data_IF_337894184886
#
_entry.id   IF_337894184886
#
_cell.length_a   1.000
_cell.length_b   1.000
_cell.length_c   1.000
_cell.angle_alpha   90.00
_cell.angle_beta   90.00
_cell.angle_gamma   90.00
#
_symmetry.space_group_name_H-M   'P 1'
#
loop_
_entity.id
_entity.type
_entity.pdbx_description
1 polymer ?
#
# COMPACT_ATOMS: atom_id res chain seq x y z
N UNK A 1 13.95 28.36 -20.09
CA UNK A 1 14.24 27.95 -18.19
C UNK A 1 13.07 26.43 -18.55
N UNK A 2 13.25 25.20 -18.96
CA UNK A 2 12.34 24.34 -18.40
C UNK A 2 11.99 24.49 -16.72
N UNK A 3 10.94 24.45 -15.84
CA UNK A 3 10.55 23.90 -14.79
C UNK A 3 10.72 22.27 -15.22
N UNK A 4 11.64 21.80 -14.12
CA UNK A 4 11.85 20.52 -13.67
C UNK A 4 10.53 20.13 -13.00
N UNK A 5 9.66 19.72 -13.71
CA UNK A 5 8.41 19.03 -12.60
C UNK A 5 8.66 17.00 -12.34
N UNK A 6 9.33 17.32 -11.31
CA UNK A 6 9.01 15.92 -10.69
C UNK A 6 8.40 15.62 -9.66
N UNK A 7 7.77 14.51 -9.42
CA UNK A 7 6.70 14.24 -8.37
C UNK A 7 7.01 14.68 -7.02
N UNK A 8 8.67 14.82 -7.12
CA UNK A 8 9.42 15.44 -5.75
C UNK A 8 9.58 16.98 -5.41
N UNK A 9 8.81 17.31 -6.62
CA UNK A 9 9.06 19.09 -6.63
C UNK A 9 7.20 19.23 -6.26
N UNK A 10 6.71 18.21 -6.67
CA UNK A 10 5.37 18.34 -6.44
C UNK A 10 4.38 18.08 -4.98
N UNK A 11 5.69 17.42 -4.07
CA UNK A 11 5.19 16.67 -3.02
C UNK A 11 4.63 15.52 -2.86
N UNK A 12 4.49 14.86 -4.22
CA UNK A 12 3.54 13.33 -4.35
C UNK A 12 4.27 12.37 -4.23
N UNK A 13 5.79 12.56 -3.93
CA UNK A 13 6.27 11.51 -3.87
C UNK A 13 6.53 10.64 -2.20
N UNK A 14 5.94 9.86 -2.09
CA UNK A 14 5.93 8.76 -1.25
C UNK A 14 7.17 8.79 -0.19
N UNK A 15 7.64 9.46 0.41
CA UNK A 15 9.25 9.30 1.25
C UNK A 15 9.22 8.69 2.66
N UNK A 16 10.15 7.71 3.10
CA UNK A 16 10.27 7.70 4.92
C UNK A 16 11.42 8.42 5.27
N UNK A 17 11.47 9.19 5.87
CA UNK A 17 12.35 10.19 6.35
C UNK A 17 12.52 11.25 4.99
N UNK A 18 13.96 11.31 4.40
CA UNK A 18 14.16 11.95 2.97
C UNK A 18 13.91 11.03 2.16
N UNK A 19 13.89 9.67 2.35
CA UNK A 19 14.52 8.90 1.30
C UNK A 19 13.04 8.68 0.48
N UNK A 20 12.61 8.09 -0.83
CA UNK A 20 11.81 7.73 -1.67
C UNK A 20 11.67 6.22 -1.39
N UNK A 21 10.52 5.88 -0.90
CA UNK A 21 9.62 4.68 -0.98
C UNK A 21 10.75 3.85 -1.78
N UNK A 22 10.70 3.91 -2.96
CA UNK A 22 11.37 2.97 -4.10
C UNK A 22 12.85 3.00 -3.88
N UNK A 23 13.36 3.99 -3.03
CA UNK A 23 14.93 3.43 -2.81
C UNK A 23 15.39 2.50 -1.97
N UNK A 24 13.94 2.06 -0.68
CA UNK A 24 14.07 1.37 0.09
C UNK A 24 13.47 0.17 -0.29
N UNK A 25 12.89 0.10 -1.61
CA UNK A 25 12.44 -1.59 -1.87
C UNK A 25 13.20 -2.82 -2.45
N UNK A 26 14.58 -2.65 -2.52
CA UNK A 26 15.46 -3.47 -2.74
C UNK A 26 15.97 -4.14 -1.42
N UNK A 27 16.84 -3.43 -1.13
CA UNK A 27 17.43 -3.50 -0.01
C UNK A 27 16.50 -3.98 1.13
N UNK A 28 15.80 -2.88 1.80
CA UNK A 28 14.49 -3.59 2.61
C UNK A 28 13.21 -4.19 2.30
N UNK A 29 13.65 -4.99 1.36
CA UNK A 29 12.57 -5.79 0.82
C UNK A 29 12.08 -7.32 2.44
N UNK A 30 12.97 -7.50 3.08
CA UNK A 30 13.04 -8.87 3.73
C UNK A 30 13.11 -8.00 5.32
N UNK A 31 13.26 -6.60 5.36
CA UNK A 31 12.92 -6.20 6.80
C UNK A 31 11.43 -5.40 6.76
N UNK A 32 10.63 -6.12 8.27
CA UNK A 32 9.54 -5.51 8.18
C UNK A 32 9.34 -4.29 8.59
N UNK A 33 10.24 -3.99 9.72
CA UNK A 33 10.33 -2.71 10.16
C UNK A 33 10.20 -1.32 8.61
N UNK A 34 11.20 -1.76 7.66
CA UNK A 34 11.09 -0.97 6.91
C UNK A 34 10.32 -1.01 5.92
N UNK A 35 9.75 -1.78 5.65
CA UNK A 35 8.05 -2.04 5.14
C UNK A 35 7.25 -1.83 5.38
N UNK A 36 6.58 -1.75 6.79
CA UNK A 36 5.58 -1.37 7.58
C UNK A 36 6.03 0.62 7.59
N UNK A 37 7.26 1.25 7.37
CA UNK A 37 7.79 2.58 7.40
C UNK A 37 7.20 3.06 6.02
N UNK A 38 7.27 1.96 4.89
CA UNK A 38 7.17 2.51 3.32
C UNK A 38 5.26 2.20 3.49
N UNK A 39 5.00 1.59 3.77
CA UNK A 39 3.01 1.54 4.28
C UNK A 39 2.85 2.41 4.40
N UNK A 40 3.18 2.76 5.44
CA UNK A 40 2.72 4.22 6.30
C UNK A 40 3.15 5.34 5.74
N UNK A 41 4.30 5.91 4.87
CA UNK A 41 4.52 6.68 4.05
C UNK A 41 3.75 6.72 3.03
N UNK A 42 3.25 5.53 2.23
CA UNK A 42 2.78 6.05 0.97
C UNK A 42 0.84 5.94 1.46
N UNK A 43 0.49 5.68 2.61
CA UNK A 43 -1.06 5.31 2.83
C UNK A 43 -0.94 7.38 3.35
N UNK A 44 -0.09 7.55 3.83
CA UNK A 44 -0.35 8.94 4.63
C UNK A 44 -0.22 10.10 3.53
N UNK A 45 1.22 10.00 2.26
CA UNK A 45 1.14 10.44 1.06
C UNK A 45 -0.45 10.46 0.42
N UNK A 46 -0.83 9.17 0.18
CA UNK A 46 -2.20 9.02 -0.47
C UNK A 46 -3.34 10.36 0.05
N UNK A 47 -3.74 9.76 1.12
CA UNK A 47 -4.52 10.49 1.85
C UNK A 47 -4.38 11.98 2.23
N UNK A 48 -3.33 12.63 1.95
CA UNK A 48 -2.57 13.54 2.04
C UNK A 48 -2.92 14.66 0.98
N UNK A 49 -3.10 13.74 -0.18
CA UNK A 49 -3.57 14.34 -1.65
C UNK A 49 -4.85 14.95 -1.84
N UNK A 50 -4.61 16.29 -2.64
CA UNK A 50 -6.56 16.72 -2.54
C UNK A 50 -7.27 15.24 -3.39
N UNK A 51 -8.96 15.39 -2.50
CA UNK A 51 -9.66 14.57 -3.16
C UNK A 51 -9.94 14.94 -4.59
N UNK A 52 -10.17 14.16 -5.43
CA UNK A 52 -10.64 14.41 -6.81
C UNK A 52 -9.06 14.01 -7.88
N UNK A 53 -8.13 14.12 -7.36
CA UNK A 53 -6.65 14.00 -8.07
C UNK A 53 -5.95 13.09 -7.11
N UNK A 54 -6.01 12.18 -6.62
CA UNK A 54 -5.38 11.32 -5.39
C UNK A 54 -4.55 10.33 -6.69
N UNK A 55 -3.77 10.54 -6.79
CA UNK A 55 -2.28 9.66 -7.17
C UNK A 55 -2.11 8.26 -5.99
N UNK A 56 -2.29 7.05 -6.54
CA UNK A 56 -2.53 5.93 -6.14
C UNK A 56 -1.48 5.33 -4.76
N UNK A 57 -1.36 4.87 -3.83
CA UNK A 57 -0.28 4.58 -3.34
C UNK A 57 0.42 2.94 -4.16
N UNK A 58 1.66 3.18 -4.06
CA UNK A 58 2.04 1.67 -4.52
C UNK A 58 1.87 0.56 -3.82
N UNK A 59 1.45 -0.69 -4.56
CA UNK A 59 0.62 -2.15 -3.81
C UNK A 59 1.96 -2.51 -3.50
N UNK A 60 3.10 -2.53 -3.91
CA UNK A 60 4.65 -3.69 -3.52
C UNK A 60 4.42 -3.45 -1.66
N UNK A 61 4.35 -2.63 -1.10
CA UNK A 61 5.03 -2.32 0.11
C UNK A 61 3.60 -3.25 1.32
N UNK A 62 2.69 -2.85 0.85
CA UNK A 62 1.37 -3.21 1.54
C UNK A 62 1.56 -4.80 0.82
N UNK A 63 1.52 -5.53 -0.12
CA UNK A 63 1.67 -6.78 -0.43
C UNK A 63 3.06 -7.57 0.01
N UNK A 64 4.15 -6.75 0.19
CA UNK A 64 5.45 -7.12 0.72
C UNK A 64 5.30 -7.17 2.22
N UNK A 65 5.00 -6.34 2.93
CA UNK A 65 4.53 -6.55 4.50
C UNK A 65 3.32 -7.47 4.74
N UNK A 66 2.85 -7.80 4.18
CA UNK A 66 1.64 -8.58 4.25
C UNK A 66 1.95 -9.80 4.49
N UNK A 67 2.78 -10.69 3.41
CA UNK A 67 3.96 -11.62 3.51
C UNK A 67 4.74 -11.51 4.50
N UNK A 68 5.49 -10.95 5.15
CA UNK A 68 6.62 -10.54 5.99
C UNK A 68 5.53 -11.25 7.41
N UNK A 69 3.84 -10.47 7.78
CA UNK A 69 3.63 -10.47 8.89
C UNK A 69 3.03 -11.85 8.95
N UNK A 70 2.44 -12.24 7.46
CA UNK A 70 2.19 -13.98 7.30
C UNK A 70 3.18 -14.67 7.94
N UNK A 71 4.26 -14.80 7.60
CA UNK A 71 5.42 -15.72 7.85
C UNK A 71 5.91 -16.32 9.47
N UNK A 72 5.89 -14.78 10.23
CA UNK A 72 5.50 -14.58 11.50
C UNK A 72 4.59 -15.03 11.94
N UNK A 73 3.27 -15.78 11.35
CA UNK A 73 1.98 -15.81 11.97
C UNK A 73 1.24 -14.37 12.85
N UNK A 74 1.62 -13.65 12.44
CA UNK A 74 1.01 -12.58 12.96
C UNK A 74 -0.18 -11.80 11.43
N UNK A 75 -1.27 -12.73 12.10
CA UNK A 75 -2.47 -12.95 10.72
C UNK A 75 -3.29 -11.53 11.40
N UNK A 76 -2.86 -10.58 12.69
CA UNK A 76 -3.77 -9.73 13.40
C UNK A 76 -3.49 -8.28 12.02
N UNK A 77 -2.11 -8.32 12.01
CA UNK A 77 -1.32 -7.42 11.28
C UNK A 77 -1.69 -7.32 9.48
N UNK A 78 -1.42 -8.88 9.41
CA UNK A 78 -1.61 -8.88 7.99
C UNK A 78 -3.02 -8.60 7.26
N UNK A 79 -4.10 -8.78 8.13
CA UNK A 79 -5.28 -8.52 8.16
C UNK A 79 -5.64 -7.19 7.83
N UNK A 80 -4.90 -6.08 9.21
CA UNK A 80 -5.05 -4.85 9.36
C UNK A 80 -4.27 -3.74 7.83
N UNK A 81 -3.03 -4.41 7.54
CA UNK A 81 -2.40 -4.19 6.26
C UNK A 81 -3.14 -4.48 5.24
N UNK A 82 -3.99 -5.55 4.87
CA UNK A 82 -4.17 -5.49 3.56
C UNK A 82 -6.22 -4.64 3.75
N UNK A 83 -6.46 -4.12 4.74
CA UNK A 83 -8.05 -3.44 5.00
C UNK A 83 -7.30 -2.34 4.65
N UNK A 84 -6.58 -1.64 4.86
CA UNK A 84 -5.36 -0.33 4.49
C UNK A 84 -5.52 -0.36 3.26
N UNK A 85 -4.84 -1.60 2.73
CA UNK A 85 -5.34 -0.99 1.21
C UNK A 85 -6.60 -1.39 0.23
N UNK A 86 -7.42 -1.96 1.26
CA UNK A 86 -8.62 -1.90 0.73
C UNK A 86 -9.14 -0.29 0.73
N UNK A 87 -9.08 0.02 1.39
CA UNK A 87 -9.73 1.33 1.73
C UNK A 87 -8.99 2.46 0.96
N UNK A 88 -8.03 2.07 0.82
CA UNK A 88 -7.10 3.07 -0.62
C UNK A 88 -7.47 2.81 -2.12
N UNK A 89 -7.86 1.74 -2.19
CA UNK A 89 -8.35 0.93 -3.91
C UNK A 89 -9.61 1.42 -3.63
N UNK A 90 -10.77 1.58 -2.53
CA UNK A 90 -11.60 1.89 -2.66
C UNK A 90 -11.95 3.25 -3.21
N UNK A 91 -11.34 3.77 -2.31
CA UNK A 91 -11.38 5.49 -2.68
C UNK A 91 -10.56 5.53 -3.75
N UNK A 92 -9.92 4.83 -4.44
CA UNK A 92 -8.95 5.48 -5.61
C UNK A 92 -9.71 5.20 -7.22
N UNK A 93 -10.42 4.30 -6.82
CA UNK A 93 -11.32 3.84 -7.61
C UNK A 93 -12.49 4.88 -8.14
N UNK A 94 -13.22 5.80 -7.39
CA UNK A 94 -13.81 6.75 -7.07
C UNK A 94 -13.16 7.92 -7.83
N UNK A 95 -12.24 8.64 -7.55
CA UNK A 95 -11.55 9.59 -8.29
C UNK A 95 -11.63 9.84 -9.97
N UNK A 96 -11.76 11.11 -10.27
CA UNK A 96 -12.31 11.84 -11.85
C UNK A 96 -11.43 11.02 -12.76
N UNK A 97 -10.09 11.10 -12.44
CA UNK A 97 -8.87 10.78 -13.17
C UNK A 97 -9.22 9.68 -13.34
N UNK A 98 -9.88 8.38 -12.76
CA UNK A 98 -9.29 6.55 -12.65
C UNK A 98 -11.03 6.62 -13.67
N UNK A 99 -12.02 7.17 -13.12
CA UNK A 99 -13.40 6.91 -13.69
C UNK A 99 -13.22 7.62 -15.41
N UNK A 100 -12.65 8.59 -15.61
CA UNK A 100 -12.89 8.48 -17.38
C UNK A 100 -11.31 8.01 -17.99
N UNK A 101 -10.41 7.41 -16.86
CA UNK A 101 -9.64 6.55 -18.07
C UNK A 101 -7.88 7.12 -18.04
N UNK A 102 -7.73 8.58 -17.64
CA UNK A 102 -6.79 9.38 -17.47
C UNK A 102 -5.59 8.91 -16.58
N UNK A 103 -6.17 7.80 -15.40
CA UNK A 103 -5.04 7.37 -14.85
C UNK A 103 -4.91 5.76 -14.74
N UNK A 104 -3.63 5.24 -13.93
CA UNK A 104 -3.60 4.04 -14.22
C UNK A 104 -4.61 2.74 -13.34
N UNK A 105 -5.09 1.71 -13.73
CA UNK A 105 -6.04 0.92 -12.94
C UNK A 105 -5.59 0.21 -11.80
N UNK A 106 -4.55 0.54 -10.82
CA UNK A 106 -4.05 -0.06 -9.88
C UNK A 106 -5.07 -1.17 -9.26
N UNK A 107 -6.12 -0.90 -9.31
CA UNK A 107 -6.92 -1.18 -8.17
C UNK A 107 -7.38 -2.76 -9.26
N UNK A 108 -7.19 -2.78 -10.36
CA UNK A 108 -7.29 -3.92 -11.06
C UNK A 108 -5.61 -4.55 -11.60
N UNK A 109 -4.42 -4.14 -10.93
CA UNK A 109 -3.45 -4.76 -10.86
C UNK A 109 -3.41 -6.40 -10.42
N UNK A 110 -2.46 -7.16 -10.67
CA UNK A 110 -2.40 -8.49 -9.72
C UNK A 110 -1.89 -8.25 -8.56
N UNK A 111 -1.08 -7.16 -8.31
CA UNK A 111 -1.06 -6.70 -7.10
C UNK A 111 -2.11 -6.70 -6.06
N UNK A 112 -2.75 -5.91 -6.28
CA UNK A 112 -3.74 -5.17 -5.45
C UNK A 112 -4.75 -6.31 -5.30
N UNK A 113 -5.11 -7.09 -6.24
CA UNK A 113 -6.03 -8.18 -6.41
C UNK A 113 -4.99 -9.85 -5.24
N UNK A 114 -4.17 -9.62 -5.69
CA UNK A 114 -3.25 -10.46 -4.59
C UNK A 114 -3.74 -9.73 -3.32
N UNK A 115 -3.09 -9.25 -2.54
CA UNK A 115 -3.46 -8.35 -1.35
C UNK A 115 -4.87 -8.12 -0.61
N UNK A 116 -5.74 -8.07 -1.67
CA UNK A 116 -7.67 -8.53 -1.27
C UNK A 116 -7.81 -9.80 -0.91
N UNK A 117 -7.66 -10.82 -1.19
CA UNK A 117 -7.20 -11.93 -1.72
C UNK A 117 -6.51 -12.68 -0.19
N UNK A 118 -5.73 -12.36 0.36
CA UNK A 118 -5.64 -12.59 1.42
C UNK A 118 -6.16 -12.64 3.05
N UNK A 119 -7.08 -10.90 2.73
CA UNK A 119 -8.43 -11.19 3.63
C UNK A 119 -8.51 -12.31 4.29
N UNK A 120 -9.44 -13.23 3.29
CA UNK A 120 -10.34 -14.23 3.78
C UNK A 120 -9.18 -15.18 4.61
N UNK A 121 -8.17 -15.61 4.07
CA UNK A 121 -7.33 -16.32 4.37
C UNK A 121 -6.74 -15.95 5.94
N UNK A 122 -6.35 -14.99 5.70
CA UNK A 122 -5.66 -14.51 7.16
C UNK A 122 -7.00 -14.85 8.28
N UNK A 123 -8.14 -14.58 8.16
CA UNK A 123 -9.31 -14.22 8.97
C UNK A 123 -9.36 -15.63 9.88
N UNK A 124 -9.60 -16.62 8.64
CA UNK A 124 -9.79 -17.95 8.69
C UNK A 124 -8.30 -18.21 9.56
N UNK A 125 -7.21 -18.05 9.20
CA UNK A 125 -6.26 -18.42 10.20
C UNK A 125 -5.60 -17.90 11.88
N UNK A 126 -6.32 -16.71 11.62
CA UNK A 126 -6.61 -15.69 13.34
C UNK A 126 -7.49 -16.74 13.84
N UNK A 127 -8.49 -16.58 13.09
CA UNK A 127 -9.72 -17.34 14.05
C UNK A 127 -9.15 -18.99 14.81
N UNK A 128 -8.46 -19.89 13.91
CA UNK A 128 -7.52 -20.69 14.06
C UNK A 128 -6.68 -20.72 15.54
N UNK A 129 -5.88 -19.69 14.97
CA UNK A 129 -5.05 -19.39 16.24
C UNK A 129 -5.64 -19.00 17.85
N UNK A 130 -7.05 -18.21 17.40
CA UNK A 130 -7.33 -18.35 18.38
C UNK A 130 -8.14 -19.51 19.24
N UNK A 131 -8.46 -20.01 18.47
CA UNK A 131 -9.20 -21.61 19.30
C UNK A 131 -8.61 -22.94 19.39
N UNK A 132 -7.14 -22.08 19.21
CA UNK A 132 -6.14 -23.09 19.85
C UNK A 132 -5.99 -23.53 21.55
N UNK A 133 -5.98 -23.97 22.42
CA UNK A 133 -6.36 -24.10 24.00
C UNK A 133 -4.53 -23.54 24.30
#
# INVERSE_FOLDING_TARGET
MRQEFSLDTLGLQAKVGETATYDLADSGKNDPEVMQACCEAESANYWKQPEGARICAAPYYFERLAILRRKVKDYSAEISICEQWKAIINDYKSQPMVKNGSAALVHKGGRSEAILARIKKARDLLKRQKSKP
#
